data_IF_025499536919
#
_entry.id   IF_025499536919
#
_cell.length_a   1.000
_cell.length_b   1.000
_cell.length_c   1.000
_cell.angle_alpha   90.00
_cell.angle_beta   90.00
_cell.angle_gamma   90.00
#
_symmetry.space_group_name_H-M   'P 1'
#
loop_
_entity.id
_entity.type
_entity.pdbx_description
1 polymer ?
#
# COMPACT_ATOMS: atom_id res chain seq x y z
N UNK A 1 30.75 32.20 -6.86
CA UNK A 1 30.94 30.39 -6.73
C UNK A 1 31.66 30.22 -5.51
N UNK A 2 30.35 29.76 -4.81
CA UNK A 2 30.33 28.82 -3.10
C UNK A 2 30.54 27.55 -3.60
N UNK A 3 32.03 27.17 -3.23
CA UNK A 3 32.14 24.94 -3.62
C UNK A 3 30.89 24.91 -2.44
N UNK A 4 30.21 24.14 -3.11
CA UNK A 4 28.76 23.65 -1.96
C UNK A 4 29.66 22.22 -1.70
N UNK A 5 30.27 22.47 0.08
CA UNK A 5 30.51 21.59 0.68
C UNK A 5 29.73 20.29 0.43
N UNK A 6 30.08 18.96 0.08
CA UNK A 6 29.81 17.62 0.07
C UNK A 6 29.17 17.40 1.53
N UNK A 7 27.73 17.40 1.16
CA UNK A 7 27.39 16.49 2.25
C UNK A 7 27.66 15.33 2.81
N UNK A 8 28.23 15.11 4.05
CA UNK A 8 28.14 14.00 5.02
C UNK A 8 27.56 12.41 4.14
N UNK A 9 28.39 11.58 3.69
CA UNK A 9 27.27 10.50 3.40
C UNK A 9 26.13 10.02 4.06
N UNK A 10 24.93 10.24 3.24
CA UNK A 10 23.44 10.19 4.01
C UNK A 10 23.92 8.68 4.98
N UNK A 11 24.81 7.72 5.01
CA UNK A 11 25.17 6.35 5.65
C UNK A 11 25.21 6.51 6.84
N UNK A 12 25.96 7.86 6.94
CA UNK A 12 27.03 8.16 8.69
C UNK A 12 25.66 8.46 9.61
N UNK A 13 24.39 8.63 9.17
CA UNK A 13 23.40 8.83 10.46
C UNK A 13 22.63 7.64 10.91
N UNK A 14 22.60 7.73 12.61
CA UNK A 14 22.92 6.58 13.36
C UNK A 14 21.48 6.10 13.09
N UNK A 15 20.80 4.92 13.02
CA UNK A 15 19.30 4.22 13.28
C UNK A 15 19.19 3.61 14.38
N UNK A 16 18.17 4.42 14.92
CA UNK A 16 17.50 4.05 16.53
C UNK A 16 16.83 2.64 16.41
N UNK A 17 18.15 1.49 16.38
CA UNK A 17 17.56 0.33 17.49
C UNK A 17 16.86 0.16 18.46
N UNK A 18 15.25 0.45 18.77
CA UNK A 18 15.16 0.14 20.10
C UNK A 18 15.61 -1.16 20.78
N UNK A 19 16.05 -1.51 21.56
CA UNK A 19 16.57 -3.15 22.39
C UNK A 19 17.32 -3.87 21.19
N UNK A 20 18.44 -3.04 20.55
CA UNK A 20 18.88 -3.91 19.51
C UNK A 20 18.42 -4.76 18.24
N UNK A 21 16.82 -4.83 18.31
CA UNK A 21 16.00 -4.90 17.73
C UNK A 21 16.11 -4.55 16.15
N UNK A 22 15.47 -4.37 14.87
CA UNK A 22 15.52 -3.79 13.66
C UNK A 22 13.94 -3.65 14.15
N UNK A 23 13.09 -2.39 13.73
CA UNK A 23 11.81 -2.03 13.82
C UNK A 23 10.80 -3.21 13.29
N UNK A 24 10.21 -4.27 13.68
CA UNK A 24 9.24 -5.13 13.56
C UNK A 24 8.49 -5.00 12.14
N UNK A 25 7.70 -3.86 11.63
CA UNK A 25 6.83 -3.29 10.82
C UNK A 25 7.42 -3.04 9.14
N UNK A 26 6.90 -3.51 8.49
CA UNK A 26 7.72 -3.67 6.74
C UNK A 26 7.37 -1.46 6.48
N UNK A 27 6.34 -1.06 6.99
CA UNK A 27 6.51 0.05 7.13
C UNK A 27 6.95 1.05 7.40
N UNK A 28 7.55 0.42 8.88
CA UNK A 28 8.59 0.87 9.84
C UNK A 28 9.80 1.11 9.03
N UNK A 29 10.33 -0.64 8.69
CA UNK A 29 11.20 -0.22 8.18
C UNK A 29 11.96 0.27 6.61
N UNK A 30 10.68 0.40 6.21
CA UNK A 30 10.72 1.01 4.59
C UNK A 30 10.80 3.06 4.95
N UNK A 31 10.42 3.36 6.51
CA UNK A 31 10.19 4.94 6.64
C UNK A 31 12.15 5.06 7.20
N UNK A 32 12.80 4.36 7.84
CA UNK A 32 13.70 4.05 8.28
C UNK A 32 15.42 4.07 6.66
N UNK A 33 15.23 3.65 5.79
CA UNK A 33 15.26 3.44 4.79
C UNK A 33 14.83 4.96 3.44
N UNK A 34 13.90 4.91 3.43
CA UNK A 34 13.50 6.20 2.74
C UNK A 34 14.06 7.33 2.95
N UNK A 35 14.61 7.57 4.12
CA UNK A 35 15.55 9.10 4.23
C UNK A 35 16.48 9.63 3.35
N UNK A 36 17.23 8.55 2.85
CA UNK A 36 18.19 7.76 1.86
C UNK A 36 18.26 7.08 0.93
N UNK A 37 17.12 6.70 0.31
CA UNK A 37 16.93 6.13 -0.94
C UNK A 37 16.51 7.53 -1.93
N UNK A 38 16.34 7.08 -3.24
CA UNK A 38 15.72 7.60 -4.38
C UNK A 38 14.65 7.57 -4.23
N UNK A 39 13.81 9.29 -4.28
CA UNK A 39 12.35 8.87 -4.39
C UNK A 39 11.82 8.04 -5.67
N UNK A 40 10.35 7.35 -4.95
CA UNK A 40 10.04 6.95 -5.62
C UNK A 40 9.53 7.05 -7.01
N UNK A 41 9.09 8.36 -7.45
CA UNK A 41 8.78 8.59 -8.67
C UNK A 41 10.43 9.02 -9.45
N UNK A 42 11.12 9.21 -8.86
CA UNK A 42 12.56 9.72 -9.46
C UNK A 42 13.09 8.22 -10.23
N UNK A 43 13.87 9.16 -11.36
CA UNK A 43 14.79 7.87 -12.57
C UNK A 43 15.53 7.16 -11.74
N UNK A 44 16.25 7.30 -10.96
CA UNK A 44 16.83 6.70 -10.72
C UNK A 44 16.30 5.69 -9.75
N UNK A 45 14.97 5.85 -8.89
CA UNK A 45 14.73 4.55 -8.13
C UNK A 45 13.80 3.75 -9.57
N UNK A 46 13.37 3.99 -10.47
CA UNK A 46 12.40 3.76 -11.32
C UNK A 46 13.60 2.87 -12.39
N UNK A 47 14.68 3.59 -12.63
CA UNK A 47 15.69 2.49 -13.37
C UNK A 47 16.09 1.51 -12.66
N UNK A 48 16.08 1.37 -11.31
CA UNK A 48 16.55 0.05 -10.88
C UNK A 48 15.37 -0.69 -10.45
N UNK A 49 14.11 -0.31 -10.40
CA UNK A 49 13.13 -1.02 -10.40
C UNK A 49 12.66 -1.94 -11.59
N UNK A 50 12.59 -0.92 -12.65
CA UNK A 50 11.86 -1.32 -13.40
C UNK A 50 13.25 -2.52 -14.46
N UNK A 51 14.49 -2.33 -14.48
CA UNK A 51 15.51 -3.20 -14.62
C UNK A 51 15.22 -4.23 -14.19
N UNK A 52 15.25 -4.23 -12.64
CA UNK A 52 14.97 -5.35 -11.52
C UNK A 52 13.66 -6.27 -12.14
N UNK A 53 12.74 -5.67 -11.94
CA UNK A 53 11.51 -6.41 -13.09
C UNK A 53 11.66 -6.90 -14.22
N UNK A 54 12.06 -6.51 -15.22
CA UNK A 54 12.66 -6.74 -16.23
C UNK A 54 13.94 -8.46 -16.37
N UNK A 55 14.52 -8.02 -15.55
CA UNK A 55 15.23 -9.19 -15.10
C UNK A 55 14.67 -10.52 -14.32
N UNK A 56 13.67 -10.34 -13.62
CA UNK A 56 12.86 -11.32 -12.99
C UNK A 56 11.57 -11.66 -14.07
N UNK A 57 11.36 -11.01 -15.43
CA UNK A 57 10.88 -11.59 -16.38
C UNK A 57 9.67 -11.30 -16.23
N UNK A 58 9.45 -10.13 -15.42
CA UNK A 58 7.92 -9.09 -15.60
C UNK A 58 8.49 -7.56 -16.85
N UNK A 59 8.25 -8.21 -17.78
CA UNK A 59 7.76 -6.91 -18.78
C UNK A 59 6.96 -5.76 -19.02
N UNK A 60 6.02 -6.34 -18.36
CA UNK A 60 4.48 -4.98 -18.30
C UNK A 60 3.66 -5.35 -17.58
N UNK A 61 2.62 -4.43 -17.42
CA UNK A 61 2.11 -4.61 -16.04
C UNK A 61 0.87 -5.74 -15.80
N UNK A 62 0.70 -6.16 -16.94
CA UNK A 62 0.39 -7.67 -17.13
C UNK A 62 0.85 -8.48 -16.73
N UNK A 63 1.92 -8.79 -17.10
CA UNK A 63 2.68 -10.03 -16.26
C UNK A 63 2.89 -10.27 -14.74
N UNK A 64 2.30 -11.58 -15.16
CA UNK A 64 2.90 -12.36 -13.70
C UNK A 64 4.11 -12.53 -13.69
N UNK A 65 4.75 -12.68 -12.02
CA UNK A 65 6.23 -12.48 -12.06
C UNK A 65 5.96 -14.15 -12.10
N UNK A 66 7.29 -14.67 -12.09
CA UNK A 66 7.40 -16.14 -12.20
C UNK A 66 6.94 -17.02 -10.65
N UNK A 67 6.72 -18.31 -10.77
CA UNK A 67 6.55 -19.03 -9.32
C UNK A 67 7.56 -18.66 -8.26
N UNK A 68 7.56 -18.62 -7.41
CA UNK A 68 8.81 -18.45 -6.03
C UNK A 68 9.91 -19.60 -6.43
N UNK A 69 10.69 -19.84 -5.75
CA UNK A 69 11.74 -20.89 -5.61
C UNK A 69 10.95 -22.04 -4.58
N UNK A 70 11.00 -23.16 -5.64
CA UNK A 70 10.56 -24.64 -4.56
C UNK A 70 11.37 -24.76 -3.90
N UNK A 71 10.74 -25.43 -3.29
CA UNK A 71 11.94 -26.17 -1.52
C UNK A 71 12.74 -26.63 -2.31
N UNK A 72 13.11 -28.19 -3.08
CA UNK A 72 13.63 -28.57 -3.62
C UNK A 72 14.94 -27.33 -4.04
N UNK A 73 14.94 -26.38 -5.15
CA UNK A 73 15.80 -25.23 -5.36
C UNK A 73 15.99 -24.85 -4.31
N UNK A 74 15.46 -23.96 -3.04
CA UNK A 74 15.87 -24.20 -1.68
C UNK A 74 16.34 -24.69 -1.05
N UNK A 75 16.64 -26.16 -1.43
CA UNK A 75 17.53 -26.89 -0.87
C UNK A 75 18.72 -27.63 -1.29
N UNK A 76 18.77 -27.26 -2.86
CA UNK A 76 20.15 -27.56 -3.38
C UNK A 76 20.85 -26.30 -3.80
N UNK A 77 20.58 -24.89 -3.23
CA UNK A 77 21.48 -24.04 -3.61
C UNK A 77 22.64 -24.23 -2.58
N UNK A 78 23.62 -23.96 -4.23
CA UNK A 78 25.09 -23.71 -3.92
C UNK A 78 25.72 -22.93 -2.95
N UNK A 79 26.25 -23.93 -2.10
CA UNK A 79 27.39 -23.17 -0.87
C UNK A 79 28.16 -22.03 -1.45
N UNK A 80 27.49 -20.68 -1.92
CA UNK A 80 27.82 -19.47 -2.95
C UNK A 80 28.25 -18.55 -1.59
N UNK A 81 29.55 -18.11 -2.03
CA UNK A 81 30.41 -17.01 -0.97
C UNK A 81 29.86 -15.29 -1.96
N UNK A 82 29.46 -14.92 -1.48
CA UNK A 82 28.34 -13.72 -1.69
C UNK A 82 29.66 -12.75 -2.63
N UNK A 83 30.27 -12.53 -1.90
CA UNK A 83 31.74 -11.94 -2.72
C UNK A 83 32.24 -12.38 -3.63
N UNK A 84 32.45 -14.11 -3.80
CA UNK A 84 32.80 -14.72 -4.85
C UNK A 84 31.78 -14.78 -6.34
N UNK A 85 30.26 -14.51 -5.57
CA UNK A 85 29.60 -14.03 -6.91
C UNK A 85 29.75 -12.70 -7.46
N UNK A 86 29.93 -11.59 -6.66
CA UNK A 86 29.71 -10.26 -6.99
C UNK A 86 30.88 -10.12 -7.82
N UNK A 87 32.20 -10.83 -7.59
CA UNK A 87 33.82 -10.51 -8.09
C UNK A 87 33.85 -11.05 -9.40
N UNK A 88 32.63 -12.01 -9.69
CA UNK A 88 32.77 -12.77 -11.01
C UNK A 88 31.90 -11.98 -11.76
N UNK A 89 32.97 -11.12 -12.76
CA UNK A 89 32.61 -10.54 -14.19
C UNK A 89 32.74 -11.43 -15.57
N UNK A 90 33.46 -12.59 -15.26
CA UNK A 90 33.76 -13.43 -16.53
C UNK A 90 32.17 -13.59 -17.64
N UNK A 91 31.39 -13.48 -17.20
CA UNK A 91 29.95 -13.67 -17.73
C UNK A 91 29.74 -12.32 -18.40
N UNK A 92 30.36 -11.18 -18.39
CA UNK A 92 29.98 -9.87 -19.37
C UNK A 92 31.52 -10.15 -20.35
N UNK A 93 31.93 -10.80 -20.21
CA UNK A 93 33.37 -10.77 -21.47
C UNK A 93 32.55 -11.54 -22.73
N UNK A 94 31.45 -12.38 -22.63
CA UNK A 94 31.04 -13.10 -23.42
C UNK A 94 30.36 -12.18 -24.46
N UNK A 95 30.18 -11.97 -25.70
CA UNK A 95 29.45 -11.53 -26.80
C UNK A 95 28.20 -12.53 -26.96
N UNK A 96 26.92 -11.66 -26.26
CA UNK A 96 25.98 -12.40 -26.19
C UNK A 96 25.10 -12.61 -27.62
N UNK A 97 24.61 -13.67 -28.06
CA UNK A 97 24.03 -13.48 -28.84
C UNK A 97 22.73 -13.11 -28.99
N UNK A 98 22.62 -12.20 -30.38
CA UNK A 98 21.50 -11.49 -30.38
C UNK A 98 20.05 -12.04 -30.24
N UNK A 99 18.98 -11.31 -29.48
CA UNK A 99 17.73 -11.61 -28.89
C UNK A 99 17.07 -12.77 -29.86
N UNK A 100 16.28 -13.47 -29.76
CA UNK A 100 15.48 -15.06 -30.44
C UNK A 100 14.65 -13.97 -30.87
N UNK A 101 14.15 -14.70 -31.62
CA UNK A 101 12.55 -13.79 -32.54
C UNK A 101 11.26 -13.55 -32.20
N UNK A 102 11.14 -15.16 -31.00
CA UNK A 102 10.33 -15.00 -30.30
C UNK A 102 10.19 -13.75 -29.24
N UNK A 103 10.95 -13.35 -29.21
CA UNK A 103 11.29 -12.24 -27.84
C UNK A 103 10.35 -10.91 -28.67
N UNK A 104 9.87 -10.70 -29.82
CA UNK A 104 9.46 -9.47 -30.45
C UNK A 104 8.26 -9.43 -30.16
N UNK A 105 7.55 -10.25 -29.76
CA UNK A 105 6.07 -10.24 -29.18
C UNK A 105 5.83 -9.26 -27.59
N UNK A 106 7.46 -9.03 -26.99
CA UNK A 106 6.98 -8.36 -25.69
C UNK A 106 7.26 -6.25 -25.85
N UNK A 107 6.14 -5.97 -25.70
CA UNK A 107 6.10 -4.42 -25.54
C UNK A 107 7.06 -4.46 -24.39
N UNK A 108 8.15 -3.46 -24.70
CA UNK A 108 8.95 -3.06 -23.89
C UNK A 108 8.52 -1.28 -23.16
N UNK A 109 8.73 -0.79 -21.72
CA UNK A 109 8.22 0.12 -21.44
C UNK A 109 8.83 1.39 -22.66
N UNK A 110 8.36 2.50 -22.57
CA UNK A 110 9.03 3.61 -23.44
C UNK A 110 10.40 4.17 -22.72
N UNK A 111 10.83 3.69 -21.61
CA UNK A 111 12.05 4.61 -21.30
C UNK A 111 13.31 3.02 -21.23
N UNK A 112 12.81 1.70 -22.10
CA UNK A 112 13.34 0.54 -21.97
C UNK A 112 13.91 0.32 -23.23
N UNK A 113 15.14 0.24 -23.73
CA UNK A 113 15.60 -0.25 -25.21
C UNK A 113 15.71 -1.99 -24.74
N UNK A 114 15.81 -2.08 -26.47
CA UNK A 114 16.16 -3.62 -26.97
C UNK A 114 17.38 -4.24 -26.37
N UNK A 115 18.11 -3.58 -26.06
CA UNK A 115 19.38 -4.22 -25.56
C UNK A 115 19.21 -4.69 -24.09
N UNK A 116 18.16 -4.37 -23.32
CA UNK A 116 17.76 -5.10 -22.27
C UNK A 116 17.43 -6.35 -22.30
N UNK A 117 17.09 -7.28 -23.41
CA UNK A 117 17.18 -8.29 -23.91
C UNK A 117 18.59 -9.13 -23.64
N UNK A 118 19.33 -8.41 -24.16
CA UNK A 118 21.19 -9.01 -24.34
C UNK A 118 21.13 -9.03 -23.21
N UNK A 119 20.84 -7.83 -21.81
CA UNK A 119 21.57 -7.82 -20.14
C UNK A 119 20.80 -9.31 -19.63
N UNK A 120 19.54 -9.50 -19.98
CA UNK A 120 18.48 -10.42 -19.17
C UNK A 120 19.41 -12.16 -19.65
N UNK A 121 19.92 -11.85 -21.45
CA UNK A 121 20.20 -13.09 -21.61
C UNK A 121 21.83 -13.25 -20.75
N UNK A 122 22.71 -12.44 -20.47
CA UNK A 122 23.64 -12.34 -20.01
C UNK A 122 23.04 -12.48 -17.99
N UNK A 123 22.58 -12.19 -17.54
CA UNK A 123 22.00 -12.57 -16.55
C UNK A 123 21.48 -13.83 -16.29
N UNK A 124 20.83 -14.53 -17.24
CA UNK A 124 20.32 -16.35 -17.28
C UNK A 124 21.51 -17.11 -17.38
N UNK A 125 22.39 -16.68 -18.41
CA UNK A 125 23.71 -17.50 -18.52
C UNK A 125 24.35 -17.29 -17.08
N UNK A 126 24.39 -16.13 -16.52
CA UNK A 126 25.26 -16.55 -15.20
C UNK A 126 24.55 -17.10 -13.84
N UNK A 127 23.16 -17.39 -13.98
CA UNK A 127 22.68 -18.03 -13.16
C UNK A 127 22.57 -19.28 -13.42
N UNK A 128 22.64 -19.75 -14.38
CA UNK A 128 23.31 -21.00 -14.93
C UNK A 128 24.32 -21.58 -14.84
N UNK A 129 25.33 -20.86 -14.79
CA UNK A 129 27.21 -20.90 -14.20
C UNK A 129 27.00 -21.48 -12.81
N UNK A 130 26.33 -21.25 -12.13
CA UNK A 130 26.06 -21.21 -10.74
C UNK A 130 24.46 -21.81 -10.23
N UNK A 131 24.66 -23.10 -11.35
CA UNK A 131 23.75 -24.13 -11.24
C UNK A 131 22.01 -23.45 -10.65
N UNK A 132 21.68 -22.09 -11.16
CA UNK A 132 20.89 -21.69 -10.08
C UNK A 132 19.52 -21.88 -11.34
N UNK A 133 18.56 -22.32 -11.69
CA UNK A 133 17.61 -22.67 -12.65
C UNK A 133 16.86 -21.69 -13.25
N UNK A 134 16.51 -20.37 -12.72
CA UNK A 134 15.69 -19.79 -13.34
C UNK A 134 15.69 -18.33 -12.15
N UNK A 135 15.48 -17.55 -12.94
CA UNK A 135 15.35 -15.83 -12.41
C UNK A 135 14.35 -15.40 -11.48
N UNK A 136 14.42 -16.25 -10.40
CA UNK A 136 12.94 -16.43 -9.26
C UNK A 136 13.62 -15.59 -8.03
N UNK A 137 12.46 -15.25 -6.66
CA UNK A 137 12.75 -14.64 -5.90
C UNK A 137 11.61 -15.94 -4.73
N UNK A 138 12.62 -16.14 -3.74
CA UNK A 138 11.65 -16.72 -2.54
C UNK A 138 10.54 -15.58 -2.37
N UNK A 139 9.49 -16.36 -2.75
CA UNK A 139 8.93 -14.99 -2.65
C UNK A 139 8.04 -14.76 -1.13
N UNK A 140 7.82 -15.97 -0.75
CA UNK A 140 7.35 -15.99 0.60
C UNK A 140 8.56 -16.02 1.88
N UNK A 141 9.67 -16.23 1.75
CA UNK A 141 10.81 -16.50 2.20
C UNK A 141 10.95 -14.54 2.92
N UNK A 142 12.01 -14.32 3.96
CA UNK A 142 12.10 -13.17 4.20
C UNK A 142 13.66 -12.87 2.68
N UNK A 143 13.81 -11.45 2.94
CA UNK A 143 14.57 -10.94 2.22
C UNK A 143 15.90 -11.22 2.41
N UNK A 144 16.44 -11.76 3.92
CA UNK A 144 17.37 -11.96 4.34
C UNK A 144 17.77 -13.54 4.59
N UNK A 145 16.84 -14.29 3.74
CA UNK A 145 17.35 -15.66 3.00
C UNK A 145 18.63 -15.73 2.07
N UNK A 146 18.83 -17.01 2.33
CA UNK A 146 20.23 -17.15 1.66
C UNK A 146 19.74 -16.76 0.05
N UNK A 147 18.79 -17.71 -0.57
CA UNK A 147 17.86 -17.70 -1.63
C UNK A 147 18.65 -15.83 -2.73
N UNK A 148 17.38 -15.51 -1.24
CA UNK A 148 16.88 -13.54 -1.87
C UNK A 148 18.14 -12.84 -1.47
N UNK A 149 19.39 -13.70 -1.42
CA UNK A 149 20.54 -12.49 -0.48
C UNK A 149 21.35 -12.92 -2.04
N UNK A 150 21.02 -14.18 -1.81
CA UNK A 150 22.14 -13.99 -3.78
C UNK A 150 22.04 -13.84 -5.12
N UNK A 151 20.64 -13.85 -5.14
CA UNK A 151 19.62 -13.35 -5.65
C UNK A 151 19.78 -12.07 -6.17
N UNK A 152 19.71 -10.94 -5.06
CA UNK A 152 20.11 -9.81 -4.63
C UNK A 152 21.54 -9.20 -5.34
N UNK A 153 22.68 -10.15 -5.18
CA UNK A 153 23.88 -10.27 -5.59
C UNK A 153 23.69 -10.09 -6.92
N UNK A 154 23.61 -11.30 -7.43
CA UNK A 154 23.15 -11.06 -9.23
C UNK A 154 22.96 -10.21 -9.39
N UNK A 155 21.43 -9.46 -9.00
CA UNK A 155 20.47 -8.56 -9.58
C UNK A 155 21.43 -6.86 -9.58
N UNK A 156 22.18 -6.81 -8.66
CA UNK A 156 22.98 -5.65 -7.73
C UNK A 156 23.96 -5.49 -9.08
N UNK A 157 25.06 -7.06 -9.35
CA UNK A 157 25.96 -7.16 -10.14
C UNK A 157 25.86 -6.51 -11.71
N UNK A 158 24.52 -7.40 -12.14
CA UNK A 158 24.18 -6.44 -13.55
C UNK A 158 23.55 -5.33 -13.47
N UNK A 159 23.02 -4.60 -12.89
CA UNK A 159 22.75 -3.07 -12.69
C UNK A 159 23.97 -2.52 -12.82
N UNK A 160 24.64 -2.69 -11.98
CA UNK A 160 25.89 -2.11 -11.81
C UNK A 160 27.10 -1.90 -13.51
N UNK A 161 26.98 -2.84 -14.29
CA UNK A 161 27.62 -3.34 -15.41
C UNK A 161 26.35 -2.93 -16.58
N UNK A 162 25.11 -3.03 -16.28
CA UNK A 162 23.79 -2.00 -17.35
C UNK A 162 24.65 -0.53 -16.96
N UNK A 163 24.59 -0.32 -16.33
CA UNK A 163 24.94 1.59 -15.51
C UNK A 163 26.05 1.99 -16.34
N UNK A 164 27.31 0.89 -16.12
CA UNK A 164 28.31 1.45 -16.80
C UNK A 164 28.42 1.82 -18.59
N UNK A 165 27.94 0.68 -18.94
CA UNK A 165 27.33 0.64 -20.21
C UNK A 165 26.78 1.28 -20.81
N UNK A 166 25.90 2.56 -19.89
CA UNK A 166 24.84 3.65 -20.55
C UNK A 166 23.01 3.07 -20.90
N UNK A 167 23.20 1.96 -20.49
CA UNK A 167 21.67 1.35 -20.86
C UNK A 167 20.61 2.12 -20.11
N UNK A 168 20.26 2.88 -19.04
CA UNK A 168 19.65 3.79 -18.88
C UNK A 168 20.01 4.99 -18.81
N UNK A 169 20.34 5.34 -20.44
CA UNK A 169 20.04 6.83 -20.72
C UNK A 169 18.91 7.69 -20.96
N UNK A 170 17.71 6.86 -21.05
CA UNK A 170 16.18 7.44 -21.05
C UNK A 170 15.78 7.81 -19.75
N UNK A 171 16.46 7.55 -18.36
CA UNK A 171 15.71 7.65 -17.12
C UNK A 171 17.25 8.66 -17.16
N UNK A 172 16.29 9.72 -16.19
CA UNK A 172 16.99 10.88 -15.68
C UNK A 172 17.72 10.49 -14.46
N UNK A 173 18.56 9.84 -14.45
CA UNK A 173 19.56 9.33 -13.33
C UNK A 173 20.16 10.81 -12.29
N UNK A 174 20.26 10.34 -11.00
CA UNK A 174 20.59 11.23 -10.58
C UNK A 174 22.17 9.90 -9.59
N UNK A 175 23.24 10.98 -10.37
CA UNK A 175 24.52 10.01 -9.62
C UNK A 175 24.40 9.77 -8.00
N UNK A 176 24.22 10.65 -7.38
CA UNK A 176 24.41 10.80 -5.95
C UNK A 176 23.25 9.16 -5.48
N UNK A 177 22.56 8.61 -6.31
CA UNK A 177 22.22 7.22 -6.36
C UNK A 177 22.55 5.94 -6.91
N UNK A 178 23.56 6.41 -7.50
CA UNK A 178 24.37 5.18 -8.01
C UNK A 178 25.01 4.32 -6.86
N UNK A 179 24.82 4.26 -6.16
CA UNK A 179 26.01 3.27 -5.01
C UNK A 179 25.64 1.86 -4.97
N UNK A 180 26.04 0.72 -4.84
CA UNK A 180 26.12 -0.21 -4.74
C UNK A 180 25.02 -0.43 -3.65
N UNK A 181 25.21 0.16 -2.38
CA UNK A 181 24.41 0.14 -1.53
C UNK A 181 23.10 1.15 -1.83
N UNK A 182 22.87 2.05 -2.48
CA UNK A 182 21.60 2.40 -2.66
C UNK A 182 20.64 1.40 -3.42
N UNK A 183 21.82 1.10 -4.30
CA UNK A 183 21.23 -0.23 -5.20
C UNK A 183 20.09 -1.30 -4.78
N UNK A 184 21.19 -1.72 -3.64
CA UNK A 184 20.87 -3.18 -3.01
C UNK A 184 19.35 -2.89 -2.11
N UNK A 185 19.76 -1.64 -1.57
CA UNK A 185 18.38 -1.24 -0.47
C UNK A 185 17.16 -0.84 -1.22
N UNK A 186 17.25 -0.24 -2.27
CA UNK A 186 16.23 0.19 -3.39
C UNK A 186 15.26 -1.47 -3.51
N UNK A 187 16.09 -2.70 -4.39
CA UNK A 187 15.72 -3.80 -4.43
C UNK A 187 15.02 -4.06 -3.46
N UNK A 188 15.70 -4.25 -1.73
CA UNK A 188 15.56 -4.89 -0.80
C UNK A 188 13.86 -4.41 -0.28
N UNK A 189 13.74 -3.08 -0.45
CA UNK A 189 13.24 -2.13 -0.18
C UNK A 189 11.82 -2.70 -1.08
N UNK A 190 11.82 -2.98 -2.17
CA UNK A 190 10.88 -3.14 -3.36
C UNK A 190 10.36 -4.75 -2.99
N UNK A 191 11.46 -5.99 -2.81
CA UNK A 191 11.28 -7.12 -2.06
C UNK A 191 10.25 -6.84 -1.12
N UNK A 192 10.57 -6.43 -0.35
CA UNK A 192 9.86 -6.53 1.37
C UNK A 192 8.21 -5.62 1.03
N UNK A 193 8.25 -4.81 0.15
CA UNK A 193 6.33 -4.11 -0.27
C UNK A 193 6.30 -5.27 -1.08
N UNK A 194 6.42 -6.44 -1.49
CA UNK A 194 5.90 -7.34 -1.99
C UNK A 194 5.75 -8.97 -0.81
N UNK A 195 5.94 -9.01 -0.80
CA UNK A 195 5.73 -10.09 0.44
C UNK A 195 4.50 -9.79 1.24
N UNK A 196 4.48 -8.27 1.50
CA UNK A 196 3.07 -7.57 1.75
C UNK A 196 1.54 -7.53 0.86
N UNK A 197 2.06 -8.20 -0.39
CA UNK A 197 0.74 -7.86 -1.23
C UNK A 197 0.00 -9.36 -1.03
N UNK A 198 -0.27 -9.96 0.10
CA UNK A 198 -1.63 -10.92 0.26
C UNK A 198 -2.28 -10.26 0.03
N UNK A 199 -3.25 -11.05 -0.53
CA UNK A 199 -4.66 -10.72 -0.18
C UNK A 199 -5.22 -10.25 0.46
N UNK A 200 -5.10 -10.58 1.45
CA UNK A 200 -5.58 -9.68 2.78
C UNK A 200 -5.16 -8.23 2.70
N UNK A 201 -4.05 -7.99 2.52
CA UNK A 201 -3.66 -6.60 2.68
C UNK A 201 -4.28 -5.49 1.52
N UNK A 202 -4.87 -6.20 0.00
CA UNK A 202 -5.02 -5.80 -0.86
C UNK A 202 -6.78 -5.61 -0.36
N UNK A 203 -7.43 -6.49 0.31
CA UNK A 203 -8.68 -6.02 0.48
C UNK A 203 -8.55 -5.44 1.98
N UNK A 204 -7.75 -5.10 2.89
CA UNK A 204 -7.69 -4.64 3.90
C UNK A 204 -7.65 -2.89 3.09
N UNK A 205 -6.43 -2.51 2.54
CA UNK A 205 -6.65 -1.70 1.93
C UNK A 205 -7.47 -0.79 1.08
N UNK A 206 -8.27 -1.86 0.25
CA UNK A 206 -9.94 -1.08 -0.16
C UNK A 206 -10.97 -1.25 0.52
N UNK A 207 -10.71 -1.79 1.33
CA UNK A 207 -11.88 -1.25 2.51
C UNK A 207 -11.66 -0.35 3.71
N UNK A 208 -10.38 -0.07 4.02
CA UNK A 208 -9.81 1.28 4.69
C UNK A 208 -10.52 2.30 3.79
N UNK A 209 -9.86 2.47 2.23
CA UNK A 209 -10.23 2.95 1.12
C UNK A 209 -11.67 3.49 0.78
N UNK A 210 -12.68 2.64 0.55
CA UNK A 210 -13.90 2.85 0.96
C UNK A 210 -14.98 3.46 2.15
N UNK A 211 -13.86 3.17 3.51
CA UNK A 211 -14.56 3.69 4.53
C UNK A 211 -14.37 5.38 4.79
N UNK A 212 -12.83 6.11 4.06
CA UNK A 212 -11.91 6.63 4.04
C UNK A 212 -13.70 7.50 2.81
N UNK A 213 -13.50 6.82 1.76
CA UNK A 213 -14.41 7.59 0.90
C UNK A 213 -15.78 8.40 1.29
N UNK A 214 -16.56 6.91 1.55
CA UNK A 214 -17.70 7.38 2.51
C UNK A 214 -17.80 8.24 3.57
N UNK A 215 -16.48 8.08 4.58
CA UNK A 215 -16.35 9.20 5.74
C UNK A 215 -16.90 10.51 4.80
N UNK A 216 -16.21 10.95 4.14
CA UNK A 216 -15.91 12.38 3.01
C UNK A 216 -17.61 12.46 2.28
N UNK A 217 -18.18 11.27 1.94
CA UNK A 217 -19.41 11.99 1.43
C UNK A 217 -20.29 12.25 2.35
N UNK A 218 -20.33 11.57 3.63
CA UNK A 218 -21.08 11.56 4.72
C UNK A 218 -20.74 13.25 5.34
N UNK A 219 -19.66 13.47 5.57
CA UNK A 219 -18.75 15.21 6.00
C UNK A 219 -19.83 15.98 4.84
N UNK A 220 -19.32 16.32 3.51
CA UNK A 220 -19.59 16.92 2.32
C UNK A 220 -20.89 17.32 2.80
N UNK A 221 -22.05 15.71 2.30
CA UNK A 221 -23.38 16.22 2.89
C UNK A 221 -23.93 16.65 4.13
N UNK A 222 -23.23 16.50 5.05
CA UNK A 222 -24.37 16.56 6.07
C UNK A 222 -23.62 18.46 6.61
N UNK A 223 -22.38 18.49 5.70
CA UNK A 223 -22.03 20.13 5.71
C UNK A 223 -23.07 21.06 4.94
N UNK A 224 -22.65 20.68 3.44
CA UNK A 224 -24.14 21.20 2.76
C UNK A 224 -25.35 21.51 3.37
N UNK A 225 -26.17 20.09 4.03
CA UNK A 225 -27.52 20.01 5.12
C UNK A 225 -27.67 20.95 5.76
N UNK A 226 -26.73 21.52 6.59
CA UNK A 226 -26.74 21.97 7.62
C UNK A 226 -26.15 23.37 7.65
N UNK A 227 -25.00 23.65 6.67
CA UNK A 227 -24.91 25.38 6.35
C UNK A 227 -26.39 25.82 5.33
N UNK A 228 -27.20 25.28 5.20
CA UNK A 228 -28.62 25.64 4.10
C UNK A 228 -29.30 25.74 4.98
N UNK A 229 -29.81 25.00 6.26
CA UNK A 229 -31.22 25.18 7.33
C UNK A 229 -30.63 25.04 8.57
N UNK A 230 -29.21 25.44 9.13
CA UNK A 230 -29.32 25.56 10.73
C UNK A 230 -27.13 25.60 11.19
N UNK A 231 -26.95 26.50 10.42
CA UNK A 231 -25.64 26.79 10.23
C UNK A 231 -25.02 27.08 11.97
N UNK A 232 -25.66 26.70 13.01
CA UNK A 232 -25.61 27.19 14.68
C UNK A 232 -25.16 25.46 14.37
N UNK A 233 -25.50 24.32 13.79
CA UNK A 233 -25.23 22.89 14.17
C UNK A 233 -24.42 22.65 13.43
N UNK A 234 -23.85 23.15 12.75
CA UNK A 234 -22.60 22.39 11.97
C UNK A 234 -21.42 22.28 12.75
N UNK A 235 -20.60 22.95 13.53
CA UNK A 235 -19.68 22.71 14.40
C UNK A 235 -20.27 20.78 15.10
N UNK A 236 -21.31 20.82 16.12
CA UNK A 236 -21.80 19.99 16.88
C UNK A 236 -22.06 18.79 15.62
N UNK A 237 -22.39 19.29 14.99
CA UNK A 237 -23.04 17.86 13.63
C UNK A 237 -21.32 17.27 13.10
N UNK A 238 -20.63 18.27 12.48
CA UNK A 238 -19.18 17.56 12.15
C UNK A 238 -18.20 16.51 13.69
N UNK A 239 -18.60 17.13 14.78
CA UNK A 239 -17.98 16.36 16.05
C UNK A 239 -18.60 15.15 16.53
N UNK A 240 -19.94 14.57 15.78
CA UNK A 240 -20.16 13.16 15.87
C UNK A 240 -19.54 12.33 14.66
N UNK A 241 -18.87 12.98 13.48
CA UNK A 241 -18.13 12.39 12.53
C UNK A 241 -16.71 12.77 12.86
N UNK A 242 -15.74 12.18 13.71
CA UNK A 242 -14.49 12.45 13.83
C UNK A 242 -13.50 11.77 13.08
N UNK A 243 -13.79 10.85 13.04
CA UNK A 243 -12.96 10.03 11.84
C UNK A 243 -13.78 8.71 10.87
N UNK A 244 -12.89 8.50 9.89
CA UNK A 244 -13.95 6.93 9.30
C UNK A 244 -14.03 6.04 9.67
N UNK A 245 -13.09 5.52 10.90
CA UNK A 245 -13.80 4.84 12.44
C UNK A 245 -15.14 4.84 12.62
N UNK A 246 -16.12 5.75 12.55
CA UNK A 246 -17.45 5.93 12.37
C UNK A 246 -18.54 5.34 11.42
N UNK A 247 -17.66 5.17 10.23
CA UNK A 247 -18.21 4.47 9.22
C UNK A 247 -18.51 3.11 9.09
N UNK A 248 -19.55 2.47 8.72
CA UNK A 248 -19.08 0.85 8.74
C UNK A 248 -18.39 0.34 7.65
N UNK A 249 -18.21 -0.95 7.92
CA UNK A 249 -17.74 -1.68 6.73
C UNK A 249 -18.64 -2.27 5.87
N UNK A 250 -18.17 -2.26 4.62
CA UNK A 250 -19.35 -2.54 3.43
C UNK A 250 -18.84 -3.77 2.89
N UNK A 251 -19.33 -4.90 3.52
CA UNK A 251 -18.99 -6.25 2.57
C UNK A 251 -20.50 -6.65 1.17
N UNK A 252 -19.77 -7.55 0.63
CA UNK A 252 -20.14 -8.21 -0.53
C UNK A 252 -20.66 -9.22 -0.31
N UNK A 253 -21.88 -9.55 -0.20
CA UNK A 253 -22.76 -11.15 -0.31
C UNK A 253 -22.71 -11.81 -1.36
N UNK A 254 -21.79 -11.60 -2.50
CA UNK A 254 -22.73 -11.94 -3.77
C UNK A 254 -23.17 -11.33 -4.49
N UNK A 255 -24.27 -11.98 -4.93
CA UNK A 255 -24.66 -11.33 -6.82
C UNK A 255 -25.34 -10.14 -6.53
N UNK A 256 -24.32 -9.03 -6.45
CA UNK A 256 -24.52 -7.33 -6.76
C UNK A 256 -25.55 -7.15 -4.96
N UNK A 257 -25.48 -7.67 -4.09
CA UNK A 257 -26.03 -7.51 -2.84
C UNK A 257 -24.52 -6.78 -1.97
N UNK A 258 -24.47 -5.45 -1.62
CA UNK A 258 -23.93 -5.16 -0.79
C UNK A 258 -24.36 -5.05 0.33
N UNK A 259 -23.60 -5.30 1.56
CA UNK A 259 -24.20 -5.17 3.03
C UNK A 259 -23.39 -4.28 3.90
N UNK A 260 -24.02 -3.11 4.96
CA UNK A 260 -23.14 -2.64 6.00
C UNK A 260 -23.10 -3.73 6.81
N UNK A 261 -21.73 -4.02 7.33
CA UNK A 261 -21.68 -4.66 8.83
C UNK A 261 -21.68 -3.45 10.19
N UNK A 262 -22.46 -3.66 10.92
CA UNK A 262 -23.23 -2.88 12.30
C UNK A 262 -21.57 -2.98 13.02
N UNK A 263 -21.35 -1.75 13.90
CA UNK A 263 -20.08 -1.90 15.05
C UNK A 263 -20.76 -2.11 16.15
N UNK A 264 -20.29 -3.25 17.19
CA UNK A 264 -21.18 -3.66 18.49
C UNK A 264 -21.31 -2.80 19.32
N UNK A 265 -20.33 -1.32 19.21
CA UNK A 265 -19.98 -0.65 19.93
C UNK A 265 -21.13 1.14 19.72
N UNK A 266 -21.62 1.09 18.62
CA UNK A 266 -22.66 1.68 18.20
C UNK A 266 -24.27 2.11 19.33
N UNK A 267 -24.60 2.74 19.69
CA UNK A 267 -25.56 3.38 20.32
C UNK A 267 -26.92 2.73 18.93
N UNK A 268 -27.89 2.53 19.01
CA UNK A 268 -29.25 2.27 18.25
C UNK A 268 -29.51 3.79 17.42
N UNK A 269 -29.14 4.55 17.92
CA UNK A 269 -29.77 5.93 17.60
C UNK A 269 -28.21 6.30 16.38
N UNK A 270 -27.03 6.20 16.85
CA UNK A 270 -25.68 6.45 15.94
C UNK A 270 -25.76 6.00 14.96
N UNK A 271 -26.28 4.27 14.92
CA UNK A 271 -26.59 3.84 14.00
C UNK A 271 -27.52 4.02 13.08
N UNK A 272 -28.84 4.74 13.84
CA UNK A 272 -29.71 5.45 12.61
C UNK A 272 -28.92 6.65 11.66
N UNK A 273 -28.64 7.45 12.52
CA UNK A 273 -27.77 8.75 12.08
C UNK A 273 -27.10 8.32 11.02
N UNK A 274 -26.14 7.35 11.07
CA UNK A 274 -24.91 7.14 9.76
C UNK A 274 -26.07 6.44 8.56
N UNK A 275 -27.12 6.12 9.06
CA UNK A 275 -27.75 5.64 7.75
C UNK A 275 -28.55 6.65 6.95
N UNK A 276 -29.13 7.49 7.32
CA UNK A 276 -29.21 8.64 7.78
C UNK A 276 -29.05 9.31 6.54
N UNK A 277 -27.33 9.69 6.78
CA UNK A 277 -26.35 10.30 6.33
C UNK A 277 -25.93 9.23 5.08
N UNK A 278 -26.20 8.13 5.15
CA UNK A 278 -25.85 7.08 3.53
C UNK A 278 -27.33 7.55 2.69
N UNK A 279 -28.23 7.89 2.80
CA UNK A 279 -29.44 8.35 2.28
C UNK A 279 -29.23 9.77 1.86
N UNK A 280 -28.59 10.80 2.44
CA UNK A 280 -28.27 12.42 2.56
C UNK A 280 -27.30 12.25 1.50
N UNK A 281 -26.42 11.85 1.65
CA UNK A 281 -24.70 11.66 0.91
C UNK A 281 -25.34 11.14 -0.54
N UNK A 282 -26.46 10.28 -0.49
CA UNK A 282 -26.82 10.11 -2.38
C UNK A 282 -27.83 10.99 -2.62
N UNK A 283 -28.26 11.38 -2.19
CA UNK A 283 -29.15 12.72 -2.34
C UNK A 283 -28.09 13.87 -3.40
N UNK A 284 -27.40 14.03 -2.62
CA UNK A 284 -26.37 15.24 -2.62
C UNK A 284 -25.34 14.87 -4.31
N UNK A 285 -24.97 13.64 -3.83
CA UNK A 285 -24.19 12.82 -5.12
C UNK A 285 -24.75 12.67 -5.96
N UNK A 286 -26.09 12.41 -5.93
CA UNK A 286 -27.11 11.80 -7.58
C UNK A 286 -27.62 13.34 -8.24
N UNK A 287 -27.78 14.38 -7.11
CA UNK A 287 -27.73 16.29 -7.71
C UNK A 287 -26.03 16.40 -7.98
N UNK A 288 -24.66 15.85 -7.64
CA UNK A 288 -24.10 16.82 -8.24
C UNK A 288 -23.47 15.83 -9.78
N UNK A 289 -23.58 14.54 -9.75
CA UNK A 289 -22.85 13.83 -10.45
C UNK A 289 -24.27 13.06 -11.29
N UNK A 290 -24.84 12.84 -11.52
CA UNK A 290 -26.27 12.58 -11.93
C UNK A 290 -26.72 11.13 -11.61
N UNK A 291 -27.80 10.14 -11.80
CA UNK A 291 -28.19 9.06 -11.40
C UNK A 291 -27.62 7.89 -11.68
N UNK A 292 -27.01 7.79 -12.62
CA UNK A 292 -25.92 6.79 -13.21
C UNK A 292 -24.78 6.63 -12.43
N UNK A 293 -24.00 7.90 -12.03
CA UNK A 293 -22.96 7.59 -11.31
C UNK A 293 -23.28 7.25 -9.98
N UNK A 294 -24.01 7.92 -9.03
CA UNK A 294 -24.65 7.70 -7.91
C UNK A 294 -25.11 6.00 -7.75
N UNK A 295 -25.77 5.75 -8.81
CA UNK A 295 -25.98 4.10 -8.78
C UNK A 295 -24.54 3.01 -8.53
N UNK A 296 -23.54 3.68 -9.42
CA UNK A 296 -22.35 3.32 -9.44
C UNK A 296 -21.91 2.74 -8.35
N UNK A 297 -22.10 3.63 -7.17
CA UNK A 297 -21.31 3.78 -6.14
C UNK A 297 -22.24 2.41 -5.42
N UNK A 298 -21.02 1.63 -4.51
CA UNK A 298 -21.17 -0.04 -3.96
C UNK A 298 -21.88 0.09 -2.69
N UNK A 299 -21.31 1.20 -2.03
CA UNK A 299 -21.85 1.91 -0.68
C UNK A 299 -23.41 2.41 -0.99
N UNK A 300 -23.81 2.59 -1.94
CA UNK A 300 -25.44 3.07 -2.38
C UNK A 300 -26.02 1.93 -2.50
N UNK A 301 -25.96 0.71 -2.91
CA UNK A 301 -26.12 -0.50 -2.95
C UNK A 301 -26.53 -1.57 -1.96
N UNK A 302 -25.84 -0.89 -0.65
CA UNK A 302 -25.55 -1.29 0.78
C UNK A 302 -27.28 -1.39 1.54
N UNK A 303 -27.71 -2.05 2.25
CA UNK A 303 -29.08 -2.86 3.41
C UNK A 303 -28.14 -2.23 4.15
N UNK A 304 -29.39 -2.24 5.52
CA UNK A 304 -29.40 -2.49 6.65
C UNK A 304 -28.02 -2.96 7.39
N UNK A 305 -27.33 -3.07 7.98
CA UNK A 305 -26.54 -4.03 9.14
C UNK A 305 -27.17 -5.08 9.88
N UNK A 306 -27.61 -6.57 9.14
CA UNK A 306 -27.79 -7.46 9.85
C UNK A 306 -26.32 -8.66 10.27
N UNK A 307 -25.31 -8.22 10.30
CA UNK A 307 -24.32 -8.75 10.78
C UNK A 307 -23.98 -7.83 11.90
N UNK A 308 -23.02 -7.76 13.04
CA UNK A 308 -22.30 -6.66 13.43
C UNK A 308 -21.33 -7.41 13.81
N UNK A 309 -19.89 -6.59 13.89
CA UNK A 309 -18.54 -6.75 14.08
C UNK A 309 -18.31 -6.72 15.48
N UNK A 310 -17.89 -7.23 16.02
CA UNK A 310 -16.70 -7.34 17.39
C UNK A 310 -15.99 -6.64 17.36
N UNK A 311 -14.94 -6.55 16.06
CA UNK A 311 -13.42 -6.03 15.56
C UNK A 311 -13.68 -4.43 15.25
N UNK A 312 -14.86 -3.54 15.44
CA UNK A 312 -15.21 -2.19 15.08
C UNK A 312 -13.98 -1.30 16.11
N UNK A 313 -13.51 -0.42 15.51
CA UNK A 313 -12.71 0.48 16.45
C UNK A 313 -13.96 1.48 16.75
N UNK A 314 -13.83 1.90 17.73
CA UNK A 314 -14.86 2.67 18.71
C UNK A 314 -13.69 4.25 18.51
N UNK A 315 -14.38 4.90 17.87
CA UNK A 315 -13.65 6.33 17.97
C UNK A 315 -13.71 6.67 19.82
N UNK A 316 -12.79 7.88 20.01
CA UNK A 316 -13.21 8.25 21.32
C UNK A 316 -13.52 9.13 21.09
N UNK A 317 -14.10 9.96 22.80
CA UNK A 317 -14.94 11.30 22.66
C UNK A 317 -15.78 11.99 21.86
N UNK A 318 -16.36 11.08 21.41
CA UNK A 318 -18.24 10.87 20.82
C UNK A 318 -18.64 11.37 22.28
N UNK A 319 -20.13 12.04 21.88
CA UNK A 319 -21.20 11.81 23.17
C UNK A 319 -21.63 10.33 24.13
N UNK A 320 -22.08 10.25 25.06
CA UNK A 320 -21.98 8.98 25.72
C UNK A 320 -23.45 8.40 25.45
N UNK A 321 -24.56 9.27 24.56
CA UNK A 321 -25.34 8.56 23.49
C UNK A 321 -24.80 7.77 22.39
N UNK A 322 -23.73 8.16 21.49
CA UNK A 322 -23.13 7.49 20.67
C UNK A 322 -22.79 5.79 20.68
N UNK A 323 -22.36 5.48 21.96
CA UNK A 323 -22.17 4.30 22.20
C UNK A 323 -23.11 3.06 22.99
N UNK A 324 -23.11 1.69 22.25
CA UNK A 324 -23.99 0.97 23.01
C UNK A 324 -23.77 0.90 24.15
N UNK A 325 -24.75 0.75 25.40
CA UNK A 325 -24.95 1.05 26.64
C UNK A 325 -24.31 -0.18 27.06
N UNK A 326 -25.10 -1.15 26.29
CA UNK A 326 -24.32 -2.75 26.83
C UNK A 326 -22.84 -3.21 26.68
N UNK A 327 -22.60 -2.55 25.81
CA UNK A 327 -21.15 -2.47 25.44
C UNK A 327 -20.26 -2.04 26.00
N UNK A 328 -20.44 0.02 26.36
CA UNK A 328 -19.97 0.22 27.07
C UNK A 328 -20.04 0.05 28.59
N UNK A 329 -21.02 -0.55 29.11
CA UNK A 329 -20.87 -1.08 30.48
C UNK A 329 -20.05 -2.41 30.71
N UNK A 330 -19.67 -3.25 29.28
CA UNK A 330 -18.98 -4.40 29.75
C UNK A 330 -17.16 -3.99 30.17
N UNK A 331 -17.07 -2.24 30.29
CA UNK A 331 -15.88 -2.05 30.50
C UNK A 331 -15.83 -1.22 32.05
N UNK A 332 -14.31 -1.27 32.69
CA UNK A 332 -14.86 -0.73 33.89
C UNK A 332 -14.38 0.70 33.80
N UNK A 333 -14.58 1.50 35.10
CA UNK A 333 -14.58 2.93 34.72
C UNK A 333 -13.67 3.70 34.31
N UNK A 334 -12.27 3.69 34.50
CA UNK A 334 -11.69 4.41 34.24
C UNK A 334 -11.71 4.12 32.41
N UNK A 335 -11.48 2.71 31.86
CA UNK A 335 -11.66 2.67 30.20
C UNK A 335 -13.21 3.49 29.43
N UNK A 336 -14.52 3.41 30.57
CA UNK A 336 -15.22 4.24 29.86
C UNK A 336 -14.68 5.77 30.09
N UNK A 337 -14.18 6.32 30.97
CA UNK A 337 -13.66 7.56 31.00
C UNK A 337 -12.96 7.92 30.03
N UNK A 338 -12.17 6.55 29.65
CA UNK A 338 -10.80 7.07 28.54
C UNK A 338 -11.74 7.09 27.07
N UNK A 339 -12.80 6.51 27.44
CA UNK A 339 -13.55 6.31 25.87
C UNK A 339 -14.59 7.71 25.67
N UNK A 340 -15.11 8.16 26.63
CA UNK A 340 -15.41 9.31 26.67
C UNK A 340 -16.18 9.88 28.08
N UNK A 341 -15.80 11.91 28.10
CA UNK A 341 -15.88 12.34 29.23
C UNK A 341 -17.72 13.35 28.88
N UNK A 342 -18.21 12.96 27.19
CA UNK A 342 -19.03 14.05 27.12
C UNK A 342 -20.28 13.14 27.54
N UNK A 343 -21.60 13.88 27.66
CA UNK A 343 -22.83 13.65 28.29
C UNK A 343 -23.69 13.87 26.65
N UNK A 344 -24.13 12.93 26.89
CA UNK A 344 -25.37 12.98 25.35
C UNK A 344 -25.71 13.74 25.02
N UNK A 345 -25.43 13.79 23.75
CA UNK A 345 -25.55 15.15 22.83
C UNK A 345 -27.52 15.21 22.29
N UNK A 346 -27.68 15.98 22.47
CA UNK A 346 -29.48 16.75 21.79
C UNK A 346 -29.16 16.80 20.39
N UNK A 347 -28.13 17.51 19.72
CA UNK A 347 -27.59 17.66 18.02
C UNK A 347 -27.98 16.37 18.02
N UNK A 348 -27.61 15.36 18.01
CA UNK A 348 -27.80 13.57 17.12
C UNK A 348 -29.30 13.66 17.13
N UNK A 349 -30.22 13.74 18.22
CA UNK A 349 -31.69 13.28 17.77
C UNK A 349 -32.10 14.27 17.12
N UNK A 350 -31.54 16.14 17.09
CA UNK A 350 -32.17 16.77 16.86
C UNK A 350 -31.80 16.57 15.13
N UNK A 351 -30.47 16.08 14.87
CA UNK A 351 -30.22 15.78 13.45
C UNK A 351 -30.93 15.02 12.79
N UNK A 352 -31.09 13.81 13.45
CA UNK A 352 -32.00 12.67 12.71
C UNK A 352 -33.20 13.12 12.42
N UNK A 353 -33.83 13.71 13.22
CA UNK A 353 -35.30 14.00 13.02
C UNK A 353 -35.53 15.00 11.81
N UNK A 354 -34.35 16.49 11.68
CA UNK A 354 -34.37 16.70 10.30
C UNK A 354 -34.17 16.58 9.20
N UNK A 355 -32.71 15.86 9.00
CA UNK A 355 -32.42 14.56 8.03
C UNK A 355 -33.60 13.76 7.40
N UNK A 356 -34.27 13.18 8.37
CA UNK A 356 -35.36 12.47 7.98
C UNK A 356 -36.66 12.84 7.17
N UNK A 357 -37.10 14.49 8.14
CA UNK A 357 -37.66 15.40 7.27
C UNK A 357 -37.43 15.50 6.02
N UNK A 358 -36.24 15.62 5.53
CA UNK A 358 -35.83 16.33 4.26
C UNK A 358 -35.74 15.31 3.08
N UNK A 359 -35.77 14.16 3.93
CA UNK A 359 -35.58 12.50 3.13
C UNK A 359 -37.53 11.78 2.58
N UNK A 360 -38.10 12.82 3.35
CA UNK A 360 -39.46 12.04 2.41
C UNK A 360 -39.54 13.54 1.33
#
# INVERSE_FOLDING_TARGET
>A
MQAMVASEPFLNRPMHFKDGAGVGSVKAQNREVAKWLPQRNSGSYQAIVDYLKFLLGKFNSGATYPAGAEALELDRLPHLSLETVRADLTVFANDPPPPSPSIEKIKLLPRQDSSWFTYRSLFLQDLTRYSIPRATLAWESSVGSAWNQIMLVFLVKHWRWALAQGVFSQYSLDLRYSSEAICRAVMERWIRGRVGQDEKYRNRKKKNQRRATLFRYHQDALEEFVEMNHRDLLVPALSLLPSAACCSDTEDDGPGKTRAIGMIWRSREFSEFVHLLDKLSFKQQKSLHGSRWAAGRLDMRRSRAIQISSQGKAPRNLPSNCYCPVWRDSFGESHKQLLTQKSPSPTLTLLISKIRESLV
#
